data_IF_412583869453
#
_entry.id   IF_412583869453
#
_cell.length_a   1.000
_cell.length_b   1.000
_cell.length_c   1.000
_cell.angle_alpha   90.00
_cell.angle_beta   90.00
_cell.angle_gamma   90.00
#
_symmetry.space_group_name_H-M   'P 1'
#
loop_
_entity.id
_entity.type
_entity.pdbx_description
1 polymer ?
#
# COMPACT_ATOMS: atom_id res chain seq x y z
N UNK A 1 -90.71 -0.74 -25.64
CA UNK A 1 -90.40 -0.18 -24.58
C UNK A 1 -89.15 -1.48 -24.27
N UNK A 2 -88.05 -0.40 -24.29
CA UNK A 2 -86.80 -1.05 -23.94
C UNK A 2 -85.07 0.48 -23.85
N UNK A 3 -85.20 1.12 -22.34
CA UNK A 3 -84.67 1.88 -22.05
C UNK A 3 -84.69 1.67 -20.49
N UNK A 4 -84.57 0.65 -19.63
CA UNK A 4 -84.24 0.74 -18.05
C UNK A 4 -84.02 -0.20 -17.76
N UNK A 5 -82.68 -0.30 -18.28
CA UNK A 5 -81.52 -1.57 -18.19
C UNK A 5 -80.02 -1.31 -18.64
N UNK A 6 -79.83 0.00 -18.72
CA UNK A 6 -78.33 0.38 -19.22
C UNK A 6 -77.94 1.50 -18.05
N UNK A 7 -78.76 2.08 -17.30
CA UNK A 7 -78.61 3.30 -16.30
C UNK A 7 -78.39 2.65 -14.47
N UNK A 8 -78.30 1.45 -13.92
CA UNK A 8 -77.72 1.03 -13.00
C UNK A 8 -76.03 0.39 -12.91
N UNK A 9 -75.75 0.30 -14.39
CA UNK A 9 -73.90 -0.17 -14.70
C UNK A 9 -73.28 1.15 -14.48
N UNK A 10 -73.60 2.29 -14.99
CA UNK A 10 -72.77 3.56 -14.93
C UNK A 10 -72.72 4.13 -13.11
N UNK A 11 -73.54 3.38 -11.87
CA UNK A 11 -73.66 4.57 -10.52
C UNK A 11 -72.58 3.29 -10.12
N UNK A 12 -72.01 2.11 -10.46
CA UNK A 12 -71.33 1.28 -9.93
C UNK A 12 -69.74 1.52 -9.99
N UNK A 13 -69.57 2.42 -11.06
CA UNK A 13 -68.02 2.73 -11.27
C UNK A 13 -67.54 4.07 -10.73
N UNK A 14 -68.69 5.21 -10.59
CA UNK A 14 -68.60 6.38 -9.60
C UNK A 14 -68.33 6.71 -7.60
N UNK A 15 -67.99 5.31 -7.42
CA UNK A 15 -68.25 5.49 -6.13
C UNK A 15 -67.24 4.89 -4.99
N UNK A 16 -65.60 4.94 -5.89
CA UNK A 16 -64.55 4.77 -5.02
C UNK A 16 -63.60 6.11 -4.80
N UNK A 17 -63.69 7.03 -3.99
CA UNK A 17 -62.66 7.96 -3.61
C UNK A 17 -61.47 7.56 -3.02
N UNK A 18 -60.84 6.88 -3.97
CA UNK A 18 -59.24 6.29 -2.91
C UNK A 18 -58.62 6.17 -3.98
N UNK A 19 -58.47 5.60 -5.57
CA UNK A 19 -57.53 5.65 -6.63
C UNK A 19 -56.79 6.86 -6.82
N UNK A 20 -56.03 7.21 -5.44
CA UNK A 20 -54.98 8.42 -5.97
C UNK A 20 -53.88 7.19 -6.95
N UNK A 21 -53.64 8.24 -8.51
CA UNK A 21 -52.49 7.95 -8.58
C UNK A 21 -51.50 7.90 -8.09
N UNK A 22 -50.59 6.97 -7.69
CA UNK A 22 -49.64 6.72 -7.29
C UNK A 22 -48.30 7.49 -7.94
N UNK A 23 -48.42 8.41 -8.07
CA UNK A 23 -47.05 9.51 -8.69
C UNK A 23 -45.89 8.79 -7.27
N UNK A 24 -44.86 7.83 -8.40
CA UNK A 24 -43.42 7.32 -7.72
C UNK A 24 -42.96 8.33 -7.06
N UNK A 25 -43.43 9.04 -6.35
CA UNK A 25 -42.99 10.40 -5.10
C UNK A 25 -42.90 10.36 -3.71
N UNK A 26 -43.87 9.44 -3.36
CA UNK A 26 -44.51 9.61 -2.37
C UNK A 26 -44.32 7.84 -1.07
N UNK A 27 -42.75 7.71 -1.03
CA UNK A 27 -42.19 6.71 -0.26
C UNK A 27 -40.87 6.74 0.28
N UNK A 28 -40.86 7.88 0.96
CA UNK A 28 -39.93 8.20 2.01
C UNK A 28 -40.87 8.48 3.26
N UNK A 29 -40.90 6.82 4.23
CA UNK A 29 -41.41 7.13 5.44
C UNK A 29 -40.33 8.09 6.46
N UNK A 30 -41.18 9.21 6.85
CA UNK A 30 -40.49 10.25 7.69
C UNK A 30 -40.63 9.87 9.22
N UNK A 31 -41.55 8.60 9.68
CA UNK A 31 -41.73 8.03 10.93
C UNK A 31 -39.94 8.00 11.06
N UNK A 32 -40.48 7.99 12.42
CA UNK A 32 -39.03 7.96 13.52
C UNK A 32 -39.26 7.77 15.38
N UNK A 33 -38.69 6.56 15.73
CA UNK A 33 -38.87 6.47 17.07
C UNK A 33 -37.49 7.11 17.96
N UNK A 34 -36.49 7.49 17.31
CA UNK A 34 -35.37 7.79 17.41
C UNK A 34 -34.33 8.54 16.34
N UNK A 35 -33.54 9.56 16.69
CA UNK A 35 -31.98 10.73 16.15
C UNK A 35 -32.01 9.82 15.25
N UNK A 36 -31.50 7.76 15.70
CA UNK A 36 -30.47 6.95 14.95
C UNK A 36 -31.15 6.79 13.54
N UNK A 37 -32.86 7.09 13.24
CA UNK A 37 -33.18 6.45 12.35
C UNK A 37 -33.66 7.92 11.11
N UNK A 38 -33.16 9.29 11.77
CA UNK A 38 -32.92 10.33 11.15
C UNK A 38 -31.62 10.46 10.51
N UNK A 39 -30.58 10.01 10.54
CA UNK A 39 -29.15 10.00 10.55
C UNK A 39 -28.68 10.04 8.76
N UNK A 40 -29.59 9.26 8.17
CA UNK A 40 -29.62 9.46 7.04
C UNK A 40 -29.95 10.59 6.27
N UNK A 41 -30.36 11.76 6.60
CA UNK A 41 -30.85 12.74 6.49
C UNK A 41 -29.96 13.85 6.86
N UNK A 42 -29.65 14.81 6.03
CA UNK A 42 -28.53 16.10 6.55
C UNK A 42 -29.37 16.83 7.81
N UNK A 43 -28.69 16.90 8.45
CA UNK A 43 -29.12 17.24 10.29
C UNK A 43 -31.05 16.75 10.28
N UNK A 44 -31.52 15.89 10.33
CA UNK A 44 -32.23 14.85 10.37
C UNK A 44 -32.52 14.90 12.30
N UNK A 45 -33.65 15.40 12.72
CA UNK A 45 -33.68 14.91 14.46
C UNK A 45 -35.26 14.37 13.91
N UNK A 46 -35.24 13.32 15.01
CA UNK A 46 -36.38 12.56 15.29
C UNK A 46 -37.20 13.78 16.27
N UNK A 47 -38.38 14.45 15.89
CA UNK A 47 -39.52 14.63 16.22
C UNK A 47 -40.79 14.81 16.64
N UNK A 48 -41.72 14.73 17.28
CA UNK A 48 -43.37 13.97 18.07
C UNK A 48 -43.29 12.75 16.49
N UNK A 49 -42.59 11.87 16.52
CA UNK A 49 -42.65 10.47 15.24
C UNK A 49 -42.24 10.85 14.25
N UNK A 50 -41.40 12.47 13.96
CA UNK A 50 -41.37 12.41 12.32
C UNK A 50 -39.96 12.97 12.26
N UNK A 51 -39.06 12.57 11.40
CA UNK A 51 -37.89 13.08 10.67
C UNK A 51 -37.83 14.38 10.51
N UNK A 52 -37.48 15.81 11.54
CA UNK A 52 -37.27 17.26 11.21
C UNK A 52 -35.67 17.57 10.59
N UNK A 53 -35.74 18.01 9.17
CA UNK A 53 -34.83 18.88 8.95
C UNK A 53 -34.26 20.22 9.03
N UNK A 54 -33.38 20.53 9.46
CA UNK A 54 -33.30 22.34 9.37
C UNK A 54 -32.12 22.82 8.48
N UNK A 55 -32.21 24.47 8.37
CA UNK A 55 -31.05 24.92 7.72
C UNK A 55 -30.19 25.59 8.31
N UNK A 56 -28.83 25.68 7.62
CA UNK A 56 -27.79 25.81 8.51
C UNK A 56 -27.51 27.23 9.09
N UNK A 57 -27.44 27.33 10.38
CA UNK A 57 -27.37 28.51 11.04
C UNK A 57 -28.99 29.11 11.85
N UNK A 58 -30.17 28.65 10.97
CA UNK A 58 -31.06 29.39 11.60
C UNK A 58 -31.82 28.61 12.01
N UNK A 59 -31.76 27.57 11.97
CA UNK A 59 -32.85 26.39 12.83
C UNK A 59 -34.22 26.08 12.04
N UNK A 60 -34.67 27.03 10.79
CA UNK A 60 -35.61 26.66 10.05
C UNK A 60 -36.07 24.93 9.49
N UNK A 61 -37.10 25.09 9.62
CA UNK A 61 -37.54 23.86 8.92
C UNK A 61 -37.31 24.11 7.73
N UNK A 62 -36.35 22.66 6.95
CA UNK A 62 -36.11 22.72 5.69
C UNK A 62 -36.66 20.91 5.10
N UNK A 63 -36.96 21.00 3.70
CA UNK A 63 -37.05 19.69 3.21
C UNK A 63 -36.00 18.41 3.40
N UNK A 64 -36.35 17.56 4.63
CA UNK A 64 -35.25 16.29 4.39
C UNK A 64 -34.35 15.95 3.28
N UNK A 65 -33.26 16.29 3.16
CA UNK A 65 -32.44 15.85 2.14
C UNK A 65 -31.60 14.68 2.72
N UNK A 66 -31.28 13.76 1.71
CA UNK A 66 -30.69 12.47 2.30
C UNK A 66 -28.56 13.30 2.37
N UNK A 67 -28.46 12.52 3.75
CA UNK A 67 -26.88 12.89 3.57
C UNK A 67 -26.08 12.75 2.70
N UNK A 68 -25.96 13.71 1.59
CA UNK A 68 -24.69 13.76 0.47
C UNK A 68 -23.33 12.93 1.10
N UNK A 69 -23.14 11.74 1.50
CA UNK A 69 -21.46 11.03 1.82
C UNK A 69 -21.05 12.29 0.67
N UNK A 70 -19.99 12.97 0.86
CA UNK A 70 -18.75 12.95 -0.31
C UNK A 70 -18.35 12.58 -0.39
N UNK A 71 -18.51 11.70 -1.70
CA UNK A 71 -17.51 10.43 -1.96
C UNK A 71 -15.99 10.83 -2.27
N UNK A 72 -14.95 10.92 -1.43
CA UNK A 72 -13.94 10.85 -1.82
C UNK A 72 -12.98 10.01 -3.09
N UNK A 73 -12.25 10.47 -3.89
CA UNK A 73 -11.98 9.40 -4.86
C UNK A 73 -10.12 9.74 -4.82
N UNK A 74 -9.75 9.60 -3.55
CA UNK A 74 -8.90 9.59 -3.09
C UNK A 74 -8.21 8.27 -2.56
N UNK A 75 -7.08 7.23 -2.84
CA UNK A 75 -7.02 6.46 -1.74
C UNK A 75 -6.17 6.62 -0.57
N UNK A 76 -6.49 6.09 0.72
CA UNK A 76 -6.66 6.55 1.96
C UNK A 76 -7.90 7.42 2.44
N UNK A 77 -8.90 7.79 1.47
CA UNK A 77 -9.60 8.28 1.61
C UNK A 77 -10.62 7.44 2.42
N UNK A 78 -12.40 8.09 2.67
CA UNK A 78 -13.03 7.17 3.49
C UNK A 78 -14.01 6.66 2.41
N UNK A 79 -14.55 5.64 3.07
CA UNK A 79 -15.52 4.25 2.28
C UNK A 79 -16.88 5.38 1.87
N UNK A 80 -17.41 4.81 1.07
CA UNK A 80 -17.33 3.72 0.04
C UNK A 80 -16.13 4.56 -1.32
N UNK A 81 -15.79 3.26 -1.76
CA UNK A 81 -14.69 3.00 -2.84
C UNK A 81 -15.11 3.34 -4.10
N UNK A 82 -15.06 4.75 -4.79
CA UNK A 82 -15.51 4.49 -6.43
C UNK A 82 -14.78 3.89 -7.46
N UNK A 83 -13.41 4.34 -6.92
CA UNK A 83 -12.31 3.88 -7.93
C UNK A 83 -11.96 2.49 -8.63
N UNK A 84 -11.93 2.04 -9.60
CA UNK A 84 -11.36 1.16 -9.97
C UNK A 84 -10.32 0.38 -9.03
N UNK A 85 -10.40 -0.85 -9.18
CA UNK A 85 -9.32 -2.01 -8.02
C UNK A 85 -8.52 -1.25 -6.95
N UNK A 86 -9.59 0.15 -5.97
CA UNK A 86 -9.72 0.03 -4.73
C UNK A 86 -10.96 -0.55 -4.04
N UNK A 87 -10.40 -1.15 -2.70
CA UNK A 87 -10.92 -2.18 -2.09
C UNK A 87 -11.44 -1.15 -0.44
N UNK A 88 -12.67 -1.16 0.21
CA UNK A 88 -12.95 -0.22 1.31
C UNK A 88 -12.31 -1.33 2.40
N UNK A 89 -11.26 -1.01 3.01
CA UNK A 89 -10.72 -1.71 4.10
C UNK A 89 -11.55 -1.77 5.49
N UNK A 90 -12.19 -2.83 5.87
CA UNK A 90 -13.01 -3.46 6.88
C UNK A 90 -12.80 -2.55 8.14
N UNK A 91 -11.40 -2.54 8.71
CA UNK A 91 -11.10 -1.78 9.79
C UNK A 91 -10.58 -0.44 10.26
N UNK A 92 -10.76 0.17 8.92
CA UNK A 92 -10.32 1.63 8.89
C UNK A 92 -11.19 2.94 7.79
N UNK A 93 -11.77 1.82 7.57
CA UNK A 93 -13.29 2.63 6.78
C UNK A 93 -12.34 3.58 5.58
N UNK A 94 -11.48 2.88 5.18
CA UNK A 94 -10.53 3.74 4.36
C UNK A 94 -10.40 3.04 3.19
N UNK A 95 -10.06 3.87 1.76
CA UNK A 95 -9.98 2.87 0.67
C UNK A 95 -8.35 2.69 0.11
N UNK A 96 -8.22 1.62 0.05
CA UNK A 96 -6.87 0.86 -0.21
C UNK A 96 -7.11 0.11 -1.90
N UNK A 97 -5.48 0.20 -2.55
CA UNK A 97 -5.39 -0.42 -3.54
C UNK A 97 -5.96 -1.94 -3.40
N UNK A 98 -6.62 -2.49 -4.38
CA UNK A 98 -6.77 -4.06 -4.06
C UNK A 98 -5.39 -4.59 -4.19
N UNK A 99 -5.10 -5.78 -4.29
CA UNK A 99 -3.91 -6.91 -4.55
C UNK A 99 -3.28 -6.83 -5.81
N UNK A 100 -2.06 -6.47 -5.86
CA UNK A 100 -1.41 -6.01 -7.26
C UNK A 100 -1.70 -5.00 -7.91
N UNK A 101 -2.04 -4.44 -7.25
CA UNK A 101 -2.10 -2.43 -7.08
C UNK A 101 -1.15 -1.71 -6.56
N UNK A 102 -1.18 -0.38 -6.76
CA UNK A 102 -0.16 0.60 -6.20
C UNK A 102 -0.68 1.80 -6.30
N UNK A 103 -0.99 2.83 -5.51
CA UNK A 103 -1.55 4.02 -5.56
C UNK A 103 -1.09 4.88 -6.47
N UNK A 104 -1.60 5.94 -7.65
CA UNK A 104 -0.93 6.97 -8.20
C UNK A 104 -0.71 7.62 -7.66
N UNK A 105 0.85 8.36 -8.19
CA UNK A 105 1.00 9.65 -7.34
C UNK A 105 0.59 10.80 -6.93
N UNK A 106 -0.80 10.64 -7.60
CA UNK A 106 -1.64 11.52 -7.37
C UNK A 106 -2.96 11.09 -6.38
N UNK A 107 -2.61 9.79 -5.87
CA UNK A 107 -3.83 8.67 -5.10
C UNK A 107 -5.30 8.46 -5.62
N UNK A 108 -5.62 9.46 -6.72
CA UNK A 108 -6.68 9.07 -7.55
C UNK A 108 -6.66 7.65 -8.31
N UNK A 109 -5.76 7.00 -8.62
CA UNK A 109 -6.41 5.70 -9.49
C UNK A 109 -5.07 4.57 -8.69
N UNK A 110 -5.77 2.99 -8.71
CA UNK A 110 -4.37 2.19 -8.36
C UNK A 110 -4.36 1.25 -9.68
N UNK A 111 -2.77 1.56 -10.35
CA UNK A 111 -1.91 1.33 -11.22
C UNK A 111 -1.81 -0.09 -10.69
N UNK A 112 -1.59 -0.76 -11.62
CA UNK A 112 -0.97 -2.17 -11.21
C UNK A 112 0.50 -1.75 -11.19
N UNK A 113 0.82 -2.94 -9.91
CA UNK A 113 2.25 -2.75 -9.53
C UNK A 113 3.08 -3.16 -10.09
N UNK A 114 3.03 -3.84 -11.53
CA UNK A 114 3.97 -4.61 -12.16
C UNK A 114 3.22 -4.48 -13.86
N UNK A 115 4.03 -3.97 -14.89
CA UNK A 115 3.71 -3.78 -16.32
C UNK A 115 5.21 -3.85 -16.85
N UNK A 116 4.67 -5.08 -17.90
CA UNK A 116 5.78 -5.35 -18.74
C UNK A 116 6.22 -4.51 -20.00
N UNK A 117 7.67 -4.61 -20.51
CA UNK A 117 8.01 -3.68 -21.19
C UNK A 117 7.28 -3.25 -22.37
N UNK A 118 7.19 -1.90 -22.72
CA UNK A 118 5.87 -1.74 -23.78
C UNK A 118 4.30 -1.20 -23.11
N UNK A 119 4.83 -1.45 -21.82
CA UNK A 119 3.02 -1.00 -20.97
C UNK A 119 3.17 0.46 -21.00
N UNK A 120 2.19 0.74 -20.29
CA UNK A 120 1.99 2.15 -19.62
C UNK A 120 2.54 1.86 -18.20
N UNK A 121 3.35 3.04 -17.62
CA UNK A 121 3.39 3.04 -16.53
C UNK A 121 3.77 4.70 -15.81
N UNK A 122 4.07 5.00 -14.31
CA UNK A 122 3.80 5.73 -13.33
C UNK A 122 5.43 6.10 -13.07
N UNK A 123 5.53 4.21 -12.63
CA UNK A 123 6.51 4.79 -11.80
C UNK A 123 7.85 3.60 -12.44
N UNK A 124 9.46 4.01 -12.05
CA UNK A 124 10.39 2.87 -11.89
C UNK A 124 9.81 1.39 -11.47
N UNK A 125 9.79 1.11 -10.51
CA UNK A 125 9.30 0.05 -9.99
C UNK A 125 8.22 -0.82 -10.78
N UNK A 126 7.21 -0.17 -11.51
CA UNK A 126 5.99 -0.73 -12.40
C UNK A 126 7.00 -1.52 -13.25
N UNK A 127 8.10 -1.23 -14.00
CA UNK A 127 8.79 -1.54 -15.05
C UNK A 127 9.79 -3.34 -14.48
N UNK A 128 10.16 -2.22 -13.26
CA UNK A 128 11.69 -3.21 -12.57
C UNK A 128 10.81 -4.84 -12.10
N UNK A 129 9.63 -4.18 -11.64
CA UNK A 129 8.75 -5.89 -11.10
C UNK A 129 8.85 -6.71 -12.57
N UNK A 130 8.35 -6.27 -13.28
CA UNK A 130 7.95 -7.18 -14.21
C UNK A 130 9.61 -7.52 -15.04
N UNK A 131 10.69 -6.61 -15.05
CA UNK A 131 11.56 -6.82 -15.66
C UNK A 131 13.02 -5.80 -15.31
N UNK A 132 13.68 -6.43 -14.74
CA UNK A 132 14.82 -5.82 -13.58
C UNK A 132 15.87 -4.45 -14.48
N UNK A 133 15.57 -5.17 -16.01
CA UNK A 133 16.19 -4.30 -16.95
C UNK A 133 15.91 -3.02 -17.78
N UNK A 134 14.20 -3.09 -17.07
CA UNK A 134 13.26 -1.72 -17.64
C UNK A 134 13.16 -0.62 -17.22
N UNK A 135 13.13 0.77 -17.36
CA UNK A 135 12.82 1.33 -16.40
C UNK A 135 11.72 2.35 -17.11
N UNK A 136 10.65 3.21 -16.40
CA UNK A 136 9.96 3.85 -17.26
C UNK A 136 10.08 5.34 -17.82
N UNK A 137 10.16 5.41 -18.50
CA UNK A 137 10.27 6.49 -19.39
C UNK A 137 9.37 6.94 -20.40
N UNK A 138 9.12 8.12 -20.33
CA UNK A 138 7.99 8.69 -21.20
C UNK A 138 6.41 8.48 -20.93
N UNK A 139 6.18 7.62 -19.78
CA UNK A 139 4.83 6.89 -19.50
C UNK A 139 5.37 5.65 -19.53
N UNK A 140 5.79 4.79 -20.23
CA UNK A 140 6.05 3.84 -21.23
C UNK A 140 7.22 3.20 -20.18
N UNK A 141 7.29 1.82 -20.10
CA UNK A 141 8.08 0.72 -19.96
C UNK A 141 9.00 0.47 -20.93
N UNK A 142 10.06 0.81 -20.97
CA UNK A 142 11.52 0.70 -21.88
C UNK A 142 12.83 0.15 -21.29
N UNK A 143 13.32 -0.79 -22.20
CA UNK A 143 14.72 -1.46 -21.84
C UNK A 143 15.88 0.09 -21.20
N UNK A 144 16.37 -0.37 -20.51
CA UNK A 144 17.49 0.32 -20.02
C UNK A 144 18.77 0.49 -21.17
N UNK A 145 19.62 1.42 -21.22
CA UNK A 145 20.49 1.82 -22.15
C UNK A 145 21.12 0.76 -21.95
N UNK A 146 21.92 -0.01 -23.15
CA UNK A 146 22.58 -1.20 -23.07
C UNK A 146 21.40 -2.65 -23.27
N UNK A 147 20.20 -2.23 -23.11
CA UNK A 147 19.35 -4.00 -22.98
C UNK A 147 18.88 -3.50 -24.34
N UNK A 148 18.01 -4.38 -25.19
CA UNK A 148 17.03 -4.47 -25.96
C UNK A 148 16.10 -5.59 -25.67
N UNK A 149 14.85 -5.24 -26.46
CA UNK A 149 13.78 -6.11 -26.55
C UNK A 149 13.74 -6.75 -26.85
N UNK A 150 13.95 -8.52 -26.70
CA UNK A 150 13.28 -9.34 -27.19
C UNK A 150 12.89 -10.33 -26.84
N UNK A 151 11.68 -11.03 -27.39
CA UNK A 151 10.93 -11.73 -26.91
C UNK A 151 10.00 -11.52 -25.58
N UNK A 152 9.82 -9.98 -25.17
CA UNK A 152 9.23 -9.88 -24.17
C UNK A 152 10.13 -9.46 -23.05
N UNK A 153 11.27 -9.49 -23.20
CA UNK A 153 12.53 -9.33 -22.25
C UNK A 153 13.16 -8.43 -22.64
N UNK A 154 14.30 -7.58 -21.98
CA UNK A 154 15.18 -6.37 -21.86
C UNK A 154 16.72 -7.50 -21.63
N UNK A 155 17.09 -7.57 -23.08
CA UNK A 155 18.61 -8.89 -22.86
C UNK A 155 19.66 -7.93 -23.24
N UNK A 156 20.62 -8.11 -22.30
CA UNK A 156 22.18 -7.18 -22.19
C UNK A 156 22.53 -7.49 -23.36
N UNK A 157 22.71 -6.07 -24.26
CA UNK A 157 23.18 -6.04 -25.84
C UNK A 157 24.85 -6.13 -25.87
N UNK A 158 25.84 -6.69 -26.47
CA UNK A 158 27.30 -7.06 -26.28
C UNK A 158 27.60 -6.00 -28.04
N UNK A 159 28.79 -5.69 -28.14
CA UNK A 159 29.61 -4.73 -29.26
C UNK A 159 29.27 -5.72 -30.37
N UNK A 160 29.94 -7.08 -30.42
CA UNK A 160 29.88 -8.11 -31.37
C UNK A 160 28.73 -7.77 -32.57
N UNK A 161 28.81 -7.89 -33.48
CA UNK A 161 28.10 -7.65 -34.74
C UNK A 161 27.40 -9.59 -35.03
N UNK A 162 26.44 -9.72 -35.12
CA UNK A 162 26.27 -11.05 -35.88
C UNK A 162 24.72 -11.04 -36.82
N UNK A 163 24.88 -12.06 -37.27
CA UNK A 163 23.41 -12.74 -38.36
C UNK A 163 22.86 -13.77 -37.86
N UNK A 164 23.61 -14.88 -37.04
CA UNK A 164 23.19 -15.93 -36.89
C UNK A 164 23.67 -16.18 -35.36
N UNK A 165 23.29 -16.94 -33.90
CA UNK A 165 23.27 -17.45 -33.28
C UNK A 165 25.13 -18.41 -32.70
N UNK A 166 25.00 -18.85 -34.15
CA UNK A 166 27.14 -19.17 -34.22
C UNK A 166 27.78 -17.83 -34.16
N UNK A 167 27.30 -16.88 -34.31
CA UNK A 167 28.41 -16.30 -34.48
C UNK A 167 28.53 -14.97 -32.95
N UNK A 168 27.99 -15.27 -32.43
CA UNK A 168 28.10 -15.31 -31.08
C UNK A 168 28.81 -16.16 -30.22
N UNK A 169 29.08 -17.49 -29.91
CA UNK A 169 29.79 -18.54 -29.38
C UNK A 169 30.83 -18.23 -29.25
N UNK A 170 31.38 -17.29 -29.27
CA UNK A 170 33.07 -17.12 -28.45
C UNK A 170 32.67 -15.84 -27.58
N UNK A 171 31.33 -15.47 -27.69
CA UNK A 171 31.04 -14.10 -26.14
C UNK A 171 30.48 -14.57 -24.68
N UNK A 172 30.38 -16.25 -25.13
CA UNK A 172 29.48 -16.87 -24.07
C UNK A 172 28.03 -17.40 -24.36
N UNK A 173 27.62 -17.34 -22.66
CA UNK A 173 25.84 -17.57 -23.12
C UNK A 173 25.63 -16.10 -23.52
N UNK A 174 25.39 -16.03 -24.79
CA UNK A 174 25.02 -15.40 -25.71
C UNK A 174 23.79 -15.93 -27.27
N UNK A 175 23.20 -14.96 -27.41
CA UNK A 175 22.57 -15.16 -28.92
C UNK A 175 22.61 -13.92 -30.17
N UNK A 176 21.80 -14.24 -30.97
CA UNK A 176 22.13 -13.32 -31.78
C UNK A 176 20.69 -12.61 -31.96
N UNK A 177 20.23 -11.39 -31.77
CA UNK A 177 19.39 -9.94 -31.36
C UNK A 177 19.42 -9.72 -32.77
N UNK A 178 18.71 -10.68 -33.72
CA UNK A 178 18.39 -10.19 -35.18
C UNK A 178 17.71 -8.82 -35.31
N UNK A 179 17.40 -8.17 -34.53
CA UNK A 179 16.34 -7.17 -34.85
C UNK A 179 17.65 -5.54 -34.74
N UNK A 180 18.79 -5.94 -34.10
CA UNK A 180 19.91 -4.93 -33.93
C UNK A 180 20.93 -5.35 -34.01
N UNK A 181 20.81 -6.90 -34.91
CA UNK A 181 22.17 -7.20 -35.72
C UNK A 181 23.45 -7.75 -34.34
N UNK A 182 23.18 -7.64 -33.36
CA UNK A 182 24.60 -8.07 -32.11
C UNK A 182 23.92 -8.87 -31.43
N UNK A 183 25.04 -8.98 -30.89
CA UNK A 183 24.94 -10.41 -30.19
C UNK A 183 24.62 -9.71 -28.52
N UNK A 184 23.47 -10.54 -28.02
CA UNK A 184 23.00 -10.31 -26.66
C UNK A 184 23.37 -11.65 -25.80
N UNK A 185 22.91 -11.12 -24.36
CA UNK A 185 23.21 -12.53 -23.22
C UNK A 185 22.10 -12.82 -22.95
N UNK A 186 22.07 -14.36 -23.12
CA UNK A 186 20.84 -14.84 -22.56
C UNK A 186 20.07 -14.62 -21.20
N UNK A 187 19.07 -15.26 -20.86
CA UNK A 187 18.20 -14.59 -19.95
C UNK A 187 19.25 -15.17 -18.29
N UNK A 188 19.13 -14.55 -17.69
CA UNK A 188 20.47 -14.70 -16.13
C UNK A 188 21.53 -14.18 -16.82
N UNK A 189 22.20 -13.74 -17.66
CA UNK A 189 23.65 -13.49 -18.00
C UNK A 189 23.13 -11.81 -18.42
N UNK A 190 24.46 -11.29 -18.27
CA UNK A 190 24.64 -9.52 -18.15
C UNK A 190 25.87 -9.63 -18.95
N UNK A 191 26.06 -8.47 -19.59
CA UNK A 191 27.44 -7.92 -20.11
C UNK A 191 28.53 -7.88 -19.43
N UNK A 192 29.92 -8.03 -19.24
CA UNK A 192 31.09 -7.49 -18.85
C UNK A 192 31.15 -5.94 -18.85
N UNK A 193 32.05 -5.39 -17.50
CA UNK A 193 32.12 -3.73 -18.19
C UNK A 193 32.61 -3.56 -19.65
N UNK A 194 33.23 -4.45 -20.62
CA UNK A 194 33.80 -4.22 -21.66
C UNK A 194 32.65 -4.47 -22.85
N UNK A 195 31.56 -4.89 -21.88
CA UNK A 195 30.73 -4.80 -23.17
C UNK A 195 31.06 -6.45 -24.17
N UNK A 196 31.93 -7.37 -24.13
CA UNK A 196 32.48 -8.12 -24.98
C UNK A 196 32.21 -9.58 -24.73
N UNK A 197 31.69 -10.36 -23.56
CA UNK A 197 31.08 -11.09 -23.16
C UNK A 197 30.30 -11.56 -21.77
N UNK A 198 29.42 -12.25 -22.17
CA UNK A 198 28.39 -12.40 -21.03
C UNK A 198 28.66 -13.17 -19.48
N UNK A 199 28.30 -12.53 -18.95
CA UNK A 199 29.00 -12.67 -17.16
C UNK A 199 27.56 -13.15 -16.61
N UNK A 200 27.51 -14.40 -15.36
CA UNK A 200 26.39 -14.55 -14.76
C UNK A 200 26.28 -13.33 -13.93
N UNK A 201 24.71 -13.57 -13.10
CA UNK A 201 24.38 -12.29 -12.33
C UNK A 201 25.07 -13.13 -10.81
N UNK A 202 25.26 -12.04 -9.86
CA UNK A 202 25.96 -11.95 -9.13
C UNK A 202 24.69 -11.77 -7.79
N UNK A 203 24.89 -12.83 -6.33
CA UNK A 203 24.01 -12.16 -5.14
C UNK A 203 24.61 -11.34 -4.25
N UNK A 204 23.95 -11.32 -3.24
CA UNK A 204 24.36 -10.28 -1.91
C UNK A 204 25.65 -10.39 -1.23
N UNK A 205 26.27 -9.35 -1.23
CA UNK A 205 27.60 -9.51 -0.72
C UNK A 205 28.80 -10.49 -1.61
N UNK A 206 28.63 -10.48 -2.78
CA UNK A 206 28.99 -11.15 -4.21
C UNK A 206 29.91 -10.36 -4.94
N UNK A 207 30.92 -11.24 -5.62
CA UNK A 207 31.94 -9.94 -6.14
C UNK A 207 31.67 -9.53 -7.59
N UNK A 208 31.23 -8.46 -7.78
CA UNK A 208 30.98 -7.67 -9.06
C UNK A 208 31.72 -6.38 -9.57
N UNK A 209 31.84 -6.45 -10.92
CA UNK A 209 32.26 -5.19 -11.75
C UNK A 209 31.50 -4.35 -12.37
N UNK A 210 30.13 -5.01 -12.45
CA UNK A 210 29.16 -3.50 -12.84
C UNK A 210 27.53 -4.05 -11.92
N UNK A 211 26.81 -2.86 -11.77
CA UNK A 211 25.78 -3.16 -11.38
C UNK A 211 24.64 -3.98 -11.91
N UNK A 212 24.72 -4.66 -13.01
CA UNK A 212 24.06 -5.08 -14.00
C UNK A 212 23.98 -6.40 -13.46
N UNK A 213 25.23 -6.86 -12.91
CA UNK A 213 25.58 -8.46 -12.25
C UNK A 213 24.95 -8.72 -11.28
N UNK A 214 24.33 -7.57 -10.01
CA UNK A 214 23.72 -7.44 -8.61
C UNK A 214 22.72 -7.67 -9.37
N UNK A 215 21.66 -6.63 -10.26
CA UNK A 215 20.63 -6.79 -10.88
C UNK A 215 19.73 -7.95 -11.11
N UNK A 216 20.27 -9.11 -11.56
CA UNK A 216 20.22 -10.26 -12.19
C UNK A 216 19.17 -11.20 -10.86
N UNK A 217 20.19 -11.06 -9.48
CA UNK A 217 19.72 -11.80 -8.57
C UNK A 217 18.80 -10.91 -7.74
N UNK A 218 19.27 -9.71 -7.70
CA UNK A 218 18.88 -8.79 -6.65
C UNK A 218 17.88 -8.26 -6.52
N UNK A 219 17.12 -8.12 -8.21
CA UNK A 219 16.64 -6.77 -8.69
C UNK A 219 16.71 -5.79 -9.11
N UNK A 220 15.92 -4.76 -9.62
CA UNK A 220 16.48 -3.68 -10.34
C UNK A 220 17.06 -2.14 -9.72
N UNK A 221 17.09 -2.12 -7.86
CA UNK A 221 17.56 -1.68 -7.61
C UNK A 221 18.77 -1.87 -7.20
N UNK A 222 19.49 -2.80 -7.32
CA UNK A 222 20.86 -3.80 -6.52
C UNK A 222 21.85 -2.88 -7.54
N UNK A 223 23.27 -2.64 -6.47
CA UNK A 223 24.04 -1.47 -7.36
C UNK A 223 25.32 -2.53 -6.97
N UNK A 224 26.64 -2.89 -7.10
CA UNK A 224 27.71 -2.96 -7.38
C UNK A 224 28.60 -2.03 -6.56
N UNK A 225 28.88 -2.09 -5.11
CA UNK A 225 29.23 -1.07 -4.37
C UNK A 225 30.69 -2.12 -3.32
N UNK A 226 31.67 -1.14 -3.87
CA UNK A 226 32.90 -1.33 -3.53
C UNK A 226 33.25 -2.74 -3.97
N UNK A 227 33.20 -3.06 -5.28
CA UNK A 227 33.07 -4.12 -5.89
C UNK A 227 32.05 -5.75 -5.18
N UNK A 228 31.03 -4.97 -4.66
CA UNK A 228 30.24 -6.33 -3.70
C UNK A 228 28.67 -5.65 -3.92
N UNK A 229 28.21 -6.58 -4.34
CA UNK A 229 26.86 -6.42 -4.90
C UNK A 229 25.80 -5.85 -3.41
N UNK A 230 25.24 -4.92 -3.43
CA UNK A 230 24.44 -4.49 -2.44
C UNK A 230 23.02 -4.12 -2.65
N UNK A 231 22.84 -3.63 -1.82
CA UNK A 231 21.13 -2.63 -2.46
C UNK A 231 21.67 -1.34 -2.59
N UNK A 232 20.96 -0.18 -3.17
CA UNK A 232 21.20 0.93 -3.11
C UNK A 232 20.45 1.42 -1.47
N UNK A 233 21.23 2.63 -1.10
CA UNK A 233 20.78 3.32 0.01
C UNK A 233 19.46 3.37 0.48
N UNK A 234 18.50 3.61 -0.34
CA UNK A 234 16.94 3.47 -0.01
C UNK A 234 16.17 2.37 0.08
N UNK A 235 16.83 1.37 0.21
CA UNK A 235 16.40 -0.03 -0.25
C UNK A 235 17.30 -1.19 1.20
N UNK A 236 16.61 -1.89 1.38
CA UNK A 236 17.01 -2.92 2.50
C UNK A 236 17.17 -4.43 1.78
N UNK A 237 18.12 -5.15 1.79
CA UNK A 237 18.14 -6.83 1.74
C UNK A 237 16.89 -7.39 2.35
N UNK A 238 16.24 -8.44 1.64
CA UNK A 238 15.12 -8.80 1.97
C UNK A 238 15.18 -10.23 2.05
N UNK A 239 15.10 -11.36 2.42
CA UNK A 239 15.28 -12.75 2.52
C UNK A 239 13.22 -12.88 1.91
N UNK A 240 13.54 -13.67 0.51
CA UNK A 240 12.44 -14.09 0.02
C UNK A 240 12.44 -16.09 0.34
N UNK A 241 11.78 -16.29 0.62
CA UNK A 241 11.49 -18.02 0.71
C UNK A 241 11.09 -18.54 -0.54
N UNK A 242 10.79 -18.98 -1.44
CA UNK A 242 11.00 -19.60 -2.85
C UNK A 242 9.24 -19.78 -2.63
N UNK A 243 8.33 -19.49 -3.39
CA UNK A 243 7.21 -19.93 -3.68
C UNK A 243 6.36 -20.86 -4.10
N UNK A 244 7.45 -21.74 -4.68
CA UNK A 244 7.66 -22.82 -5.99
C UNK A 244 8.80 -23.44 -5.24
N UNK A 245 7.91 -24.80 -4.51
CA UNK A 245 9.03 -26.21 -4.56
C UNK A 245 9.18 -26.79 -5.92
N UNK A 246 10.05 -26.79 -6.78
CA UNK A 246 10.23 -27.59 -7.80
C UNK A 246 11.19 -28.39 -7.03
N UNK A 247 10.60 -30.28 -7.22
CA UNK A 247 10.75 -30.80 -5.77
C UNK A 247 12.26 -31.27 -6.35
N UNK A 248 13.11 -30.63 -7.03
CA UNK A 248 14.42 -31.27 -7.29
C UNK A 248 15.45 -30.18 -6.97
N UNK A 249 15.36 -28.89 -6.41
CA UNK A 249 16.38 -27.90 -6.14
C UNK A 249 16.72 -27.41 -4.57
N UNK A 250 17.74 -27.38 -3.96
CA UNK A 250 17.38 -27.00 -2.87
C UNK A 250 16.65 -25.34 -2.76
N UNK A 251 16.09 -25.40 -1.48
CA UNK A 251 15.53 -23.69 -1.27
C UNK A 251 16.63 -22.87 -1.24
N UNK A 252 17.24 -22.47 -2.18
CA UNK A 252 17.81 -21.24 -2.23
C UNK A 252 17.88 -20.20 -1.92
N UNK A 253 17.37 -20.22 -0.87
CA UNK A 253 16.89 -18.51 0.19
C UNK A 253 17.55 -17.61 -0.84
N UNK A 254 16.75 -16.72 -1.35
CA UNK A 254 17.25 -15.78 -2.32
C UNK A 254 17.17 -14.20 -1.78
N UNK A 255 17.81 -13.38 -2.05
CA UNK A 255 18.12 -11.79 -0.95
C UNK A 255 17.55 -11.15 -2.52
N UNK A 256 16.35 -9.95 -2.10
CA UNK A 256 16.30 -8.88 -3.24
C UNK A 256 16.15 -7.64 -2.22
N UNK A 257 16.27 -6.77 -3.14
CA UNK A 257 16.29 -5.02 -2.51
C UNK A 257 14.93 -4.30 -2.63
N UNK A 258 14.62 -4.12 -1.33
CA UNK A 258 13.12 -3.88 -0.93
C UNK A 258 13.44 -2.94 -0.86
N UNK A 259 12.52 -1.55 -1.58
CA UNK A 259 11.91 -0.37 -0.52
C UNK A 259 12.19 -0.24 0.62
N UNK A 260 12.77 1.27 1.33
CA UNK A 260 12.60 1.57 2.67
C UNK A 260 11.37 2.36 2.71
N UNK A 261 10.20 1.51 3.45
CA UNK A 261 9.34 1.61 3.92
C UNK A 261 9.07 3.55 4.14
N UNK A 262 8.95 4.84 4.10
CA UNK A 262 8.62 5.99 4.77
C UNK A 262 7.71 6.14 5.81
N UNK A 263 7.78 6.56 6.89
CA UNK A 263 6.63 7.22 7.58
C UNK A 263 5.54 7.64 6.77
N UNK A 264 4.15 7.29 7.28
CA UNK A 264 2.66 7.87 6.74
C UNK A 264 2.72 7.34 5.07
N UNK A 265 3.73 6.23 4.92
CA UNK A 265 3.06 5.38 3.72
C UNK A 265 1.83 5.04 3.99
N UNK A 266 0.81 4.47 2.90
CA UNK A 266 0.01 3.72 3.26
C UNK A 266 0.06 2.57 3.43
N UNK A 267 -1.01 1.28 4.00
CA UNK A 267 -0.29 0.13 4.75
C UNK A 267 -2.05 -0.13 4.61
N UNK A 268 -1.79 -2.00 4.63
CA UNK A 268 -3.01 -2.76 4.85
C UNK A 268 -3.03 -3.30 6.25
N UNK A 269 -1.50 -3.66 6.51
CA UNK A 269 -1.25 -4.25 7.97
C UNK A 269 0.52 -3.74 8.11
N UNK A 270 0.43 -4.50 9.42
CA UNK A 270 1.62 -3.92 10.07
C UNK A 270 3.14 -4.75 9.41
N UNK A 271 3.14 -5.75 8.35
CA UNK A 271 4.34 -6.45 7.62
C UNK A 271 4.24 -5.23 6.29
N UNK A 272 3.60 -4.55 6.21
CA UNK A 272 3.82 -3.76 5.12
C UNK A 272 4.69 -2.16 5.38
N UNK A 273 4.56 -2.35 6.67
CA UNK A 273 5.67 -1.16 7.60
C UNK A 273 7.04 -1.51 8.22
N UNK A 274 7.26 -3.00 8.08
CA UNK A 274 8.42 -3.76 8.89
C UNK A 274 9.22 -3.86 7.74
N UNK A 275 10.55 -3.14 7.74
CA UNK A 275 11.56 -3.65 7.41
C UNK A 275 12.64 -5.25 7.69
N UNK A 276 12.19 -6.10 6.84
CA UNK A 276 12.69 -7.35 6.90
C UNK A 276 14.38 -7.71 7.14
N UNK A 277 14.99 -6.63 7.79
CA UNK A 277 16.62 -6.82 6.79
C UNK A 277 17.62 -8.22 7.78
N UNK A 278 18.33 -8.43 5.97
CA UNK A 278 19.00 -9.44 7.02
C UNK A 278 19.90 -9.38 8.16
N UNK A 279 19.91 -8.60 8.61
CA UNK A 279 20.40 -8.27 10.03
C UNK A 279 19.46 -8.80 11.25
N UNK A 280 18.32 -8.67 11.11
CA UNK A 280 17.34 -8.84 12.06
C UNK A 280 16.92 -10.12 12.56
N UNK A 281 17.77 -11.03 11.96
CA UNK A 281 17.30 -12.72 12.46
C UNK A 281 17.99 -12.94 14.01
N UNK A 282 18.51 -11.65 14.71
CA UNK A 282 18.79 -11.96 15.83
C UNK A 282 17.81 -11.90 17.33
N UNK A 283 17.09 -12.50 17.48
CA UNK A 283 16.64 -12.98 18.65
C UNK A 283 15.47 -11.60 18.75
N UNK A 284 14.05 -12.60 18.37
CA UNK A 284 12.74 -12.27 18.71
C UNK A 284 11.99 -11.38 19.59
N UNK A 285 12.65 -10.44 20.37
CA UNK A 285 11.86 -9.71 21.49
C UNK A 285 11.87 -8.60 21.34
N UNK A 286 12.09 -7.57 20.22
CA UNK A 286 13.00 -6.49 20.07
C UNK A 286 11.07 -6.11 19.28
N UNK A 287 10.66 -5.13 19.86
CA UNK A 287 9.38 -4.53 18.94
C UNK A 287 9.24 -3.87 18.13
N UNK A 288 8.34 -3.87 16.59
CA UNK A 288 9.01 -3.60 15.75
C UNK A 288 9.03 -2.31 15.45
N UNK A 289 10.02 -1.19 14.90
CA UNK A 289 9.94 -0.09 14.72
C UNK A 289 8.43 0.98 14.09
N UNK A 290 7.36 0.75 13.25
CA UNK A 290 6.61 0.85 12.96
C UNK A 290 5.57 -0.29 12.50
N UNK A 291 4.61 0.06 12.96
CA UNK A 291 2.99 -0.61 12.40
C UNK A 291 1.80 -0.17 11.89
N UNK A 292 0.94 -0.55 11.59
CA UNK A 292 0.46 -0.33 9.91
C UNK A 292 -1.07 0.43 11.48
N UNK A 293 -0.98 1.65 11.34
CA UNK A 293 -2.42 2.52 12.33
C UNK A 293 -3.06 3.27 11.16
N UNK A 294 -4.25 3.27 11.23
CA UNK A 294 -5.59 3.54 10.47
C UNK A 294 -4.98 3.77 9.06
N UNK A 295 -4.53 2.69 8.48
CA UNK A 295 -4.32 3.20 7.35
C UNK A 295 -3.01 3.31 6.95
N UNK A 296 -1.80 4.18 7.52
CA UNK A 296 -0.99 4.37 7.25
C UNK A 296 0.11 3.77 8.61
N UNK A 297 1.46 4.17 7.42
CA UNK A 297 2.62 3.53 8.92
C UNK A 297 2.76 4.48 9.63
N UNK A 298 2.91 3.92 11.18
CA UNK A 298 3.22 4.93 12.15
C UNK A 298 4.30 4.14 12.93
N UNK A 299 4.69 5.04 13.76
CA UNK A 299 5.64 4.57 14.78
C UNK A 299 5.32 3.53 15.93
N UNK A 300 5.26 2.69 16.41
CA UNK A 300 5.18 1.47 17.42
C UNK A 300 5.33 2.41 19.08
N UNK A 301 4.51 1.93 19.55
CA UNK A 301 4.35 2.10 21.38
C UNK A 301 5.31 2.54 21.47
N UNK A 302 6.96 1.65 21.20
CA UNK A 302 7.79 1.87 21.87
C UNK A 302 8.80 2.81 21.58
N UNK A 303 8.48 3.43 20.28
CA UNK A 303 9.31 4.43 19.44
C UNK A 303 8.52 5.51 19.24
N UNK A 304 9.43 6.21 19.10
CA UNK A 304 9.28 8.05 19.08
C UNK A 304 9.79 8.32 17.47
N UNK A 305 9.14 9.36 16.86
CA UNK A 305 9.26 9.79 15.65
C UNK A 305 10.88 10.91 16.03
N UNK A 306 11.71 10.70 15.06
CA UNK A 306 12.97 11.62 14.97
C UNK A 306 13.63 11.73 13.64
N UNK A 307 13.52 12.59 13.19
CA UNK A 307 14.18 13.21 11.77
C UNK A 307 13.01 11.84 10.86
N UNK A 308 12.01 11.82 10.83
CA UNK A 308 11.39 10.80 9.72
C UNK A 308 11.64 9.26 10.03
N UNK A 309 12.29 8.79 11.18
CA UNK A 309 12.37 7.45 11.78
C UNK A 309 12.23 7.57 12.99
N UNK A 310 11.60 6.50 12.96
CA UNK A 310 10.85 5.81 14.32
C UNK A 310 12.37 5.52 15.67
N UNK A 311 12.44 5.98 16.32
CA UNK A 311 13.62 5.77 17.01
C UNK A 311 13.04 4.99 18.39
N UNK A 312 14.01 4.26 19.05
CA UNK A 312 13.36 3.13 20.08
C UNK A 312 13.54 4.77 21.20
N UNK A 313 12.13 4.44 22.16
CA UNK A 313 12.17 5.13 23.60
C UNK A 313 12.99 4.10 24.29
N UNK A 314 14.21 4.20 24.84
CA UNK A 314 14.74 4.05 26.32
C UNK A 314 13.63 4.01 27.25
N UNK A 315 12.75 3.25 27.44
CA UNK A 315 11.86 3.31 28.73
C UNK A 315 13.24 3.50 30.22
N UNK A 316 13.69 4.50 30.21
CA UNK A 316 14.68 4.40 31.25
C UNK A 316 14.14 4.39 32.73
N UNK A 317 13.49 3.36 33.44
CA UNK A 317 13.44 2.55 34.35
C UNK A 317 13.83 3.53 35.44
N UNK A 318 13.90 4.70 35.56
CA UNK A 318 14.65 5.28 36.64
C UNK A 318 14.10 4.56 37.79
N UNK A 319 14.85 3.17 38.21
CA UNK A 319 14.80 2.66 39.46
C UNK A 319 14.41 3.81 40.41
N UNK A 320 13.11 4.65 40.73
CA UNK A 320 13.05 5.27 42.33
C UNK A 320 13.93 4.15 43.28
N UNK A 321 15.41 3.67 43.55
CA UNK A 321 15.48 3.70 44.46
C UNK A 321 15.10 4.28 45.81
N UNK A 322 13.71 4.05 46.21
CA UNK A 322 13.34 4.63 47.41
C UNK A 322 14.55 3.72 48.47
N UNK A 323 15.26 4.99 49.10
CA UNK A 323 16.23 4.81 50.07
C UNK A 323 15.65 4.34 51.15
N UNK A 324 15.34 3.26 52.09
CA UNK A 324 14.57 3.52 53.30
C UNK A 324 14.94 3.91 54.24
N UNK A 325 16.26 4.22 54.13
CA UNK A 325 16.86 5.32 55.14
C UNK A 325 16.80 6.90 54.93
N UNK A 326 16.05 7.66 53.97
CA UNK A 326 15.84 8.85 53.83
C UNK A 326 14.30 8.86 54.60
N UNK A 327 13.20 8.24 54.33
CA UNK A 327 12.22 8.08 55.26
C UNK A 327 12.49 8.10 56.55
N UNK A 328 13.02 7.12 57.09
CA UNK A 328 13.24 6.86 58.66
C UNK A 328 13.97 7.97 59.34
N UNK A 329 15.22 8.62 58.73
CA UNK A 329 15.93 10.48 58.95
C UNK A 329 14.46 11.29 59.06
N UNK A 330 13.45 11.45 58.35
CA UNK A 330 12.43 12.29 58.38
C UNK A 330 11.63 11.64 59.14
N UNK A 331 11.28 10.27 59.86
CA UNK A 331 10.30 10.44 61.05
C UNK A 331 11.06 10.69 62.27
N UNK A 332 12.19 10.25 62.44
CA UNK A 332 12.93 10.80 63.56
C UNK A 332 12.60 12.08 63.73
N UNK A 333 12.89 12.51 62.85
CA UNK A 333 13.25 14.74 63.17
C UNK A 333 11.65 14.53 63.45
N UNK A 334 10.47 14.25 62.84
CA UNK A 334 9.22 14.43 62.87
C UNK A 334 9.23 13.75 64.92
N UNK A 335 9.31 12.75 65.20
CA UNK A 335 9.43 12.15 66.65
C UNK A 335 9.65 13.39 67.52
N UNK A 336 10.77 13.83 67.57
CA UNK A 336 11.92 14.44 68.32
C UNK A 336 11.03 16.04 68.80
N UNK A 337 10.37 16.73 67.17
CA UNK A 337 9.62 17.58 67.31
C UNK A 337 8.15 17.46 68.49
N UNK A 338 7.83 16.49 68.40
CA UNK A 338 6.57 15.94 69.16
C UNK A 338 6.89 15.78 70.58
N UNK A 339 7.95 15.34 70.48
CA UNK A 339 8.20 14.53 72.06
C UNK A 339 8.78 16.42 72.88
N UNK A 340 9.58 17.51 72.03
CA UNK A 340 10.07 18.74 72.55
C UNK A 340 8.77 19.78 72.92
N UNK A 341 7.74 19.89 71.65
CA UNK A 341 6.55 20.49 72.11
C UNK A 341 5.41 20.13 72.67
N UNK A 342 5.20 18.89 73.55
CA UNK A 342 4.47 18.49 73.91
C UNK A 342 4.01 17.84 75.66
N UNK A 343 5.08 18.92 76.30
CA UNK A 343 4.43 18.71 77.81
C UNK A 343 4.67 20.24 77.91
#
# INVERSE_FOLDING_TARGET
>A
MPMMMLAWIVVLLAGLPGLRICRAEDLLELSCSSDAQCSQFERGRCLDMVCICTARGAGERVTCSPLEKKLTNIIGGPCPCPMPHADCHPRWDQCLCSAGHVPSGDRRRCLPEAVAPGGECEFQRQCQLADRFSSCSGGQCICTSQFELHEGRCLAVLQSICGVDKDCGSCGASLCLTKVKKCGCAAGYVHNHNMTKCVTGSGYGASCEHSAQCKVKLGGDAKCLDHQCGCRPSHYPRRVANAVAKEEEPEEERITCEPIVPFGALCLHDGQCRMQSLLEETNGTAPAPMVCKWGECSCSESHRLEDNKCIRVESGASRMQHHPLAFLLLGLLQFTMILYYGV
#
